data_IF_094201853973
#
_entry.id   IF_094201853973
#
_cell.length_a   1.000
_cell.length_b   1.000
_cell.length_c   1.000
_cell.angle_alpha   90.00
_cell.angle_beta   90.00
_cell.angle_gamma   90.00
#
_symmetry.space_group_name_H-M   'P 1'
#
loop_
_entity.id
_entity.type
_entity.pdbx_description
1 polymer ?
#
# COMPACT_ATOMS: atom_id res chain seq x y z
N UNK A 1 19.95 -0.03 -5.87
CA UNK A 1 19.10 -1.47 -6.05
C UNK A 1 17.90 -1.72 -5.61
N UNK A 2 17.13 -2.36 -6.15
CA UNK A 2 15.78 -2.64 -5.84
C UNK A 2 15.28 -3.62 -5.21
N UNK A 3 15.33 -3.47 -3.90
CA UNK A 3 14.87 -4.37 -2.61
C UNK A 3 14.07 -4.83 -2.43
N UNK A 4 13.22 -6.03 -2.95
CA UNK A 4 11.84 -6.37 -3.03
C UNK A 4 11.95 -7.15 -1.12
N UNK A 5 10.92 -6.27 -1.01
CA UNK A 5 10.54 -6.05 0.40
C UNK A 5 10.04 -7.89 0.59
N UNK A 6 9.70 -8.45 1.77
CA UNK A 6 8.67 -9.53 1.74
C UNK A 6 7.42 -9.33 1.70
N UNK A 7 6.36 -9.57 1.17
CA UNK A 7 4.84 -9.28 0.69
C UNK A 7 4.22 -9.04 2.35
N UNK A 8 4.61 -10.35 3.54
CA UNK A 8 4.34 -10.26 4.84
C UNK A 8 4.65 -8.25 5.38
N UNK A 9 5.90 -8.42 5.19
CA UNK A 9 6.50 -7.01 6.24
C UNK A 9 6.15 -5.76 5.49
N UNK A 10 5.25 -5.93 4.17
CA UNK A 10 4.78 -4.58 3.24
C UNK A 10 3.54 -4.59 3.69
N UNK A 11 2.69 -5.88 4.18
CA UNK A 11 1.14 -5.64 4.83
C UNK A 11 1.31 -5.24 6.56
N UNK A 12 2.42 -5.13 6.76
CA UNK A 12 2.15 -5.06 8.28
C UNK A 12 2.80 -3.59 8.15
N UNK A 13 3.53 -2.88 7.29
CA UNK A 13 3.98 -1.66 7.13
C UNK A 13 2.71 -0.61 6.63
N UNK A 14 1.75 -1.38 6.29
CA UNK A 14 0.45 -0.72 5.39
C UNK A 14 -0.92 -0.68 6.55
N UNK A 15 -0.45 -1.59 6.82
CA UNK A 15 -1.91 -1.47 8.73
C UNK A 15 -0.77 -0.46 8.79
N UNK A 16 0.16 -0.19 9.68
CA UNK A 16 0.88 0.46 10.66
C UNK A 16 0.62 1.76 9.94
N UNK A 17 0.66 2.31 8.81
CA UNK A 17 0.74 3.70 8.43
C UNK A 17 -0.40 3.83 7.87
N UNK A 18 -1.28 2.97 8.24
CA UNK A 18 -3.22 3.40 7.41
C UNK A 18 -3.21 3.60 9.09
N UNK A 19 -3.14 3.13 9.87
CA UNK A 19 -3.82 3.29 11.38
C UNK A 19 -3.03 4.37 11.77
N UNK A 20 -1.91 4.80 11.61
CA UNK A 20 -1.50 6.08 12.76
C UNK A 20 -1.97 7.13 11.48
N UNK A 21 -1.95 6.93 10.45
CA UNK A 21 -2.26 8.14 9.61
C UNK A 21 -4.09 8.57 9.73
N UNK A 22 -4.52 7.33 9.56
CA UNK A 22 -6.10 8.03 9.66
C UNK A 22 -6.37 8.62 11.43
N UNK A 23 -5.88 8.12 12.10
CA UNK A 23 -5.20 8.42 13.53
C UNK A 23 -5.68 9.85 13.61
N UNK A 24 -4.36 10.36 13.31
CA UNK A 24 -3.30 11.69 12.95
C UNK A 24 -4.62 12.39 12.14
N UNK A 25 -4.80 12.22 11.01
CA UNK A 25 -6.03 13.06 10.61
C UNK A 25 -7.05 13.59 11.13
N UNK A 26 -7.74 12.16 11.83
CA UNK A 26 -8.72 13.05 12.39
C UNK A 26 -8.29 13.92 13.33
N UNK A 27 -7.38 14.45 14.29
CA UNK A 27 -6.89 15.43 14.86
C UNK A 27 -7.00 16.90 14.37
N UNK A 28 -6.76 17.67 12.95
CA UNK A 28 -7.33 18.86 12.75
C UNK A 28 -8.74 18.39 12.12
N UNK A 29 -9.65 17.78 11.49
CA UNK A 29 -10.83 17.40 11.32
C UNK A 29 -12.08 18.02 12.60
N UNK A 30 -11.31 17.54 14.03
CA UNK A 30 -11.69 18.40 15.30
C UNK A 30 -12.17 19.79 15.31
N UNK A 31 -11.23 20.49 14.42
CA UNK A 31 -11.19 21.58 14.92
C UNK A 31 -12.03 22.91 13.70
N UNK A 32 -12.89 22.05 12.70
CA UNK A 32 -14.01 22.34 12.10
C UNK A 32 -14.93 22.64 12.96
N UNK A 33 -16.17 23.60 12.81
CA UNK A 33 -17.53 23.82 13.40
C UNK A 33 -18.65 22.97 12.93
N UNK A 34 -18.72 22.36 11.56
CA UNK A 34 -19.56 21.60 11.13
C UNK A 34 -19.47 20.34 10.60
N UNK A 35 -20.45 19.62 11.55
CA UNK A 35 -20.12 18.13 11.47
C UNK A 35 -20.17 17.44 9.88
N UNK A 36 -20.76 17.76 9.07
CA UNK A 36 -21.24 17.52 7.35
C UNK A 36 -19.83 18.21 7.10
N UNK A 37 -19.25 18.90 7.46
CA UNK A 37 -18.14 19.59 6.90
C UNK A 37 -16.58 18.37 7.27
N UNK A 38 -16.72 18.12 8.44
CA UNK A 38 -16.14 17.21 9.09
C UNK A 38 -16.15 15.72 8.27
N UNK A 39 -17.28 14.92 8.32
CA UNK A 39 -17.44 14.01 7.60
C UNK A 39 -17.00 13.69 6.40
N UNK A 40 -17.37 15.47 5.46
CA UNK A 40 -16.86 15.33 4.07
C UNK A 40 -15.27 15.12 3.85
N UNK A 41 -14.60 15.80 4.82
CA UNK A 41 -12.72 15.84 4.92
C UNK A 41 -12.40 14.95 5.21
N UNK A 42 -13.20 14.03 6.42
CA UNK A 42 -12.69 12.65 6.50
C UNK A 42 -12.84 11.72 5.38
N UNK A 43 -13.59 11.97 5.15
CA UNK A 43 -13.53 10.94 3.62
C UNK A 43 -12.89 11.01 2.63
N UNK A 44 -12.63 12.26 2.47
CA UNK A 44 -11.56 12.48 1.20
C UNK A 44 -9.92 12.11 1.44
N UNK A 45 -9.76 12.85 3.03
CA UNK A 45 -8.39 12.54 3.44
C UNK A 45 -8.50 10.35 4.01
N UNK A 46 -9.05 9.87 4.79
CA UNK A 46 -9.15 8.45 4.42
C UNK A 46 -8.73 7.71 3.00
N UNK A 47 -9.28 8.25 2.10
CA UNK A 47 -8.80 7.94 0.62
C UNK A 47 -7.63 8.10 0.17
N UNK A 48 -7.03 9.51 0.67
CA UNK A 48 -5.57 10.39 0.33
C UNK A 48 -4.90 9.20 1.50
N UNK A 49 -5.14 8.92 2.72
CA UNK A 49 -3.92 8.10 4.16
C UNK A 49 -4.41 6.84 3.17
N UNK A 50 -4.92 6.19 2.31
CA UNK A 50 -5.24 4.77 2.10
C UNK A 50 -4.20 4.58 0.49
N UNK A 51 -4.24 5.56 0.06
CA UNK A 51 -3.30 5.66 -1.63
C UNK A 51 -1.90 6.30 -0.38
N UNK A 52 -1.48 7.08 0.48
CA UNK A 52 -0.01 7.25 0.67
C UNK A 52 0.41 5.64 1.27
N UNK A 53 -0.36 5.02 2.40
CA UNK A 53 -0.23 3.67 2.88
C UNK A 53 -0.04 2.67 1.84
N UNK A 54 -0.90 3.03 0.59
CA UNK A 54 -1.14 1.82 -0.04
C UNK A 54 -0.01 1.35 -1.13
N UNK A 55 0.97 2.41 -1.30
CA UNK A 55 2.64 2.49 -2.28
C UNK A 55 2.91 1.41 -1.72
N UNK A 56 3.34 0.95 -0.33
CA UNK A 56 4.51 0.30 0.22
C UNK A 56 3.80 -1.01 0.01
N UNK A 57 2.25 -1.50 -0.58
CA UNK A 57 1.99 -2.50 -1.01
C UNK A 57 2.70 -3.28 -2.33
N UNK A 58 2.62 -4.06 -2.70
CA UNK A 58 3.00 -5.26 -4.06
C UNK A 58 1.97 -5.36 -4.98
N UNK A 59 1.02 -5.55 -4.61
CA UNK A 59 -0.24 -6.15 -4.86
C UNK A 59 -1.45 -5.31 -4.29
N UNK A 60 -2.16 -4.73 -5.64
CA UNK A 60 -3.55 -3.90 -4.99
C UNK A 60 -4.24 -4.49 -4.36
N UNK A 61 -4.66 -5.60 -4.32
CA UNK A 61 -5.52 -6.43 -3.04
C UNK A 61 -4.88 -6.48 -1.74
N UNK A 62 -3.66 -6.44 -1.84
CA UNK A 62 -3.08 -6.55 -0.01
C UNK A 62 -2.98 -4.81 0.18
N UNK A 63 -2.91 -3.96 -0.82
CA UNK A 63 -2.94 -2.53 -0.45
C UNK A 63 -4.74 -2.51 -0.07
N UNK A 64 -5.73 -2.84 -0.56
CA UNK A 64 -7.11 -2.78 -0.31
C UNK A 64 -7.09 -3.22 1.12
N UNK A 65 -6.57 -4.59 1.84
CA UNK A 65 -6.94 -5.50 2.83
C UNK A 65 -6.10 -4.25 3.83
N UNK A 66 -4.83 -4.09 3.83
CA UNK A 66 -3.95 -3.76 4.73
C UNK A 66 -4.49 -2.15 4.97
N UNK A 67 -4.65 -1.27 3.86
CA UNK A 67 -5.62 -0.20 4.22
C UNK A 67 -6.77 0.00 4.78
N UNK A 68 -7.66 -0.67 4.59
CA UNK A 68 -9.22 -1.20 5.04
C UNK A 68 -8.72 -1.47 6.27
N UNK A 69 -8.24 -2.67 6.77
CA UNK A 69 -7.91 -2.90 8.66
C UNK A 69 -7.39 -1.49 9.33
N UNK A 70 -6.25 -0.90 8.85
CA UNK A 70 -5.30 -0.22 9.57
C UNK A 70 -6.37 1.06 9.88
N UNK A 71 -6.98 1.46 8.46
CA UNK A 71 -8.10 3.09 8.30
C UNK A 71 -9.49 2.40 9.37
N UNK A 72 -9.65 0.85 9.74
CA UNK A 72 -11.03 1.11 10.44
C UNK A 72 -10.17 1.32 12.02
N UNK A 73 -9.48 0.08 12.36
CA UNK A 73 -8.79 0.54 13.93
C UNK A 73 -7.89 1.74 14.28
N UNK A 74 -7.67 2.70 12.82
CA UNK A 74 -6.52 4.11 13.36
C UNK A 74 -8.27 5.17 13.37
N UNK A 75 -9.48 4.83 12.40
CA UNK A 75 -10.80 5.57 12.36
C UNK A 75 -11.49 5.31 14.35
N UNK A 76 -11.70 3.82 14.14
CA UNK A 76 -11.82 3.46 16.07
C UNK A 76 -11.51 3.68 17.23
N UNK A 77 -10.08 4.08 17.28
CA UNK A 77 -9.41 4.35 18.42
C UNK A 77 -8.95 5.77 18.28
N UNK A 78 -9.72 6.71 16.73
CA UNK A 78 -9.48 8.21 17.55
C UNK A 78 -11.31 7.81 17.83
N UNK A 79 -12.18 7.76 17.04
CA UNK A 79 -13.41 7.85 17.78
C UNK A 79 -13.90 7.66 19.19
N UNK A 80 -12.91 6.70 19.58
CA UNK A 80 -12.71 6.39 20.91
C UNK A 80 -11.98 6.99 22.22
N UNK A 81 -10.89 7.34 21.65
CA UNK A 81 -10.13 8.30 22.40
C UNK A 81 -10.34 9.73 22.08
N UNK A 82 -10.50 10.04 20.89
CA UNK A 82 -10.65 11.37 21.10
C UNK A 82 -11.52 12.25 20.47
N UNK A 83 -12.99 11.37 19.73
CA UNK A 83 -13.89 12.08 19.73
C UNK A 83 -15.15 11.72 20.64
N UNK A 84 -15.23 10.51 21.59
CA UNK A 84 -16.27 9.95 22.70
C UNK A 84 -16.25 11.54 23.46
N UNK A 85 -15.25 12.34 23.85
CA UNK A 85 -15.85 13.26 24.99
C UNK A 85 -16.07 14.39 24.35
N UNK A 86 -16.22 15.04 22.75
CA UNK A 86 -17.23 15.53 22.25
C UNK A 86 -18.38 15.29 21.65
N UNK A 87 -18.72 14.41 21.35
CA UNK A 87 -19.79 13.50 20.44
C UNK A 87 -20.71 13.03 21.50
N UNK A 88 -20.09 12.66 22.91
CA UNK A 88 -21.21 11.90 23.97
C UNK A 88 -23.09 11.83 23.67
N UNK A 89 -23.67 12.42 22.66
CA UNK A 89 -24.89 12.33 22.38
C UNK A 89 -25.48 12.30 20.85
N UNK A 90 -24.84 11.99 20.39
CA UNK A 90 -25.24 11.98 18.88
C UNK A 90 -25.16 10.25 18.41
N UNK A 91 -23.81 9.62 18.77
CA UNK A 91 -23.50 8.71 17.92
C UNK A 91 -23.28 7.14 18.27
N UNK A 92 -23.99 7.11 19.68
CA UNK A 92 -23.88 5.39 20.47
C UNK A 92 -24.53 4.50 19.78
N UNK A 93 -23.97 3.71 19.34
CA UNK A 93 -23.87 2.76 18.16
C UNK A 93 -23.81 3.17 16.56
N UNK A 94 -23.25 4.05 16.54
CA UNK A 94 -22.55 4.42 15.16
C UNK A 94 -21.62 4.51 14.50
N UNK A 95 -20.78 4.47 15.83
CA UNK A 95 -19.06 4.30 15.44
C UNK A 95 -18.53 2.96 14.51
N UNK A 96 -18.85 1.86 15.22
CA UNK A 96 -18.84 0.65 14.31
C UNK A 96 -18.99 1.08 12.73
N UNK A 97 -19.57 1.07 12.36
CA UNK A 97 -20.61 1.66 11.05
C UNK A 97 -19.84 2.82 10.25
N UNK A 98 -19.54 3.78 10.92
CA UNK A 98 -18.16 5.14 10.85
C UNK A 98 -17.49 4.60 9.95
N UNK A 99 -16.63 4.35 11.18
CA UNK A 99 -15.23 3.28 11.55
C UNK A 99 -15.35 2.42 10.08
N UNK A 100 -15.98 1.27 9.95
CA UNK A 100 -16.20 0.70 8.55
C UNK A 100 -16.34 1.10 6.83
N UNK A 101 -16.75 2.62 7.14
CA UNK A 101 -17.10 3.06 6.19
C UNK A 101 -15.95 4.04 5.54
N UNK A 102 -14.83 4.52 6.86
CA UNK A 102 -13.75 5.29 6.82
C UNK A 102 -12.81 4.17 6.23
N UNK A 103 -13.09 2.90 7.15
CA UNK A 103 -12.08 2.01 6.36
C UNK A 103 -11.53 1.19 5.14
N UNK A 104 -13.60 1.31 4.76
CA UNK A 104 -13.73 1.13 3.21
C UNK A 104 -13.16 2.04 2.28
N UNK A 105 -13.26 3.30 2.71
CA UNK A 105 -12.48 4.96 1.72
C UNK A 105 -11.20 4.87 1.91
N UNK A 106 -10.68 4.01 3.16
CA UNK A 106 -9.15 3.75 3.00
C UNK A 106 -8.56 2.82 2.28
N UNK A 107 -9.37 1.75 2.34
CA UNK A 107 -9.00 0.39 1.24
C UNK A 107 -8.99 0.92 0.00
N UNK A 108 -10.26 1.30 -0.85
CA UNK A 108 -9.95 2.24 -2.06
C UNK A 108 -8.86 3.16 -1.87
N UNK A 109 -8.70 4.08 -2.01
CA UNK A 109 -7.82 4.71 -1.44
C UNK A 109 -5.88 3.60 -2.13
N UNK A 110 -6.16 2.65 -1.14
CA UNK A 110 -5.24 1.44 -1.23
C UNK A 110 -5.04 0.73 -2.07
N UNK A 111 -6.11 0.32 -2.63
CA UNK A 111 -6.10 -0.27 -4.14
C UNK A 111 -5.89 0.50 -5.67
N UNK A 112 -6.17 1.49 -5.53
CA UNK A 112 -6.10 2.64 -6.33
C UNK A 112 -4.60 2.79 -6.39
N UNK A 113 -3.63 2.73 -5.43
CA UNK A 113 -2.31 3.08 -5.58
C UNK A 113 -1.32 1.52 -5.49
N UNK A 114 -1.88 -0.14 -4.81
CA UNK A 114 -1.44 -1.41 -5.41
C UNK A 114 -1.43 -1.24 -6.86
N UNK A 115 -2.57 -0.61 -7.48
CA UNK A 115 -2.44 -1.21 -9.01
C UNK A 115 -1.30 -0.70 -9.64
N UNK A 116 -0.63 0.58 -8.82
CA UNK A 116 0.48 1.04 -9.23
C UNK A 116 1.97 0.23 -9.71
N UNK A 117 1.72 -0.34 -8.04
CA UNK A 117 2.91 -1.45 -8.00
C UNK A 117 3.04 -1.95 -8.51
N UNK A 118 2.39 -2.79 -9.24
CA UNK A 118 2.73 -3.85 -10.36
C UNK A 118 3.29 -3.05 -11.64
N UNK A 119 2.84 -1.97 -11.86
CA UNK A 119 3.95 -1.53 -13.34
C UNK A 119 4.98 -1.43 -12.53
N UNK A 120 5.73 -1.10 -11.46
CA UNK A 120 6.86 -0.52 -10.93
C UNK A 120 7.67 -2.02 -10.75
N UNK A 121 7.33 -2.80 -10.46
CA UNK A 121 7.44 -4.26 -10.54
C UNK A 121 8.00 -4.64 -12.00
N UNK A 122 7.06 -4.90 -12.75
CA UNK A 122 6.98 -5.04 -14.31
C UNK A 122 8.32 -4.16 -15.24
N UNK A 123 8.39 -2.77 -14.52
CA UNK A 123 9.69 -2.05 -14.98
C UNK A 123 10.94 -2.42 -14.18
N UNK A 124 10.74 -2.89 -12.87
CA UNK A 124 12.46 -3.14 -12.23
C UNK A 124 12.72 -4.59 -13.19
N UNK A 125 11.87 -5.37 -13.37
CA UNK A 125 12.01 -7.06 -13.86
C UNK A 125 12.47 -6.32 -15.35
N UNK A 126 12.04 -5.39 -16.21
CA UNK A 126 12.58 -4.96 -17.46
C UNK A 126 13.68 -4.50 -17.51
N UNK A 127 14.21 -3.68 -16.29
CA UNK A 127 15.86 -3.52 -16.14
C UNK A 127 16.74 -4.33 -15.39
N UNK A 128 16.21 -5.51 -15.35
CA UNK A 128 17.25 -6.83 -14.62
C UNK A 128 17.82 -7.26 -15.98
N UNK A 129 19.28 -7.50 -15.47
CA UNK A 129 20.17 -7.77 -16.49
C UNK A 129 19.31 -9.06 -17.08
N UNK A 130 19.11 -9.39 -18.58
CA UNK A 130 18.58 -10.30 -18.74
C UNK A 130 19.66 -11.20 -18.99
N UNK A 131 18.95 -12.48 -18.99
CA UNK A 131 20.76 -13.67 -19.24
C UNK A 131 20.22 -14.88 -19.82
N UNK A 132 20.92 -15.31 -20.78
CA UNK A 132 20.59 -16.34 -21.86
C UNK A 132 21.04 -17.31 -20.96
N UNK A 133 20.66 -18.54 -21.52
CA UNK A 133 21.23 -19.82 -21.47
C UNK A 133 21.74 -20.27 -22.59
N UNK A 134 23.29 -20.80 -22.09
CA UNK A 134 23.86 -21.03 -23.42
C UNK A 134 23.17 -22.48 -23.76
N UNK A 135 23.60 -22.53 -25.51
CA UNK A 135 23.19 -23.72 -25.78
C UNK A 135 23.56 -25.21 -25.77
N UNK A 136 24.50 -25.17 -25.20
CA UNK A 136 25.36 -26.28 -25.28
C UNK A 136 25.56 -26.58 -24.03
N UNK A 137 26.17 -26.09 -23.00
CA UNK A 137 25.86 -26.75 -21.44
C UNK A 137 24.64 -26.21 -20.50
N UNK A 138 23.79 -24.90 -20.98
CA UNK A 138 22.51 -24.51 -19.75
C UNK A 138 23.03 -23.45 -19.42
N UNK A 139 24.83 -23.04 -18.71
CA UNK A 139 25.07 -22.05 -18.21
C UNK A 139 24.18 -20.85 -18.46
N UNK A 140 23.89 -19.89 -17.10
CA UNK A 140 23.45 -18.20 -17.48
C UNK A 140 24.62 -17.67 -17.66
N UNK A 141 24.68 -17.01 -18.60
CA UNK A 141 25.08 -16.02 -19.18
C UNK A 141 24.41 -14.77 -19.69
N UNK A 142 25.67 -13.45 -19.73
CA UNK A 142 25.06 -12.19 -19.69
C UNK A 142 24.63 -12.28 -21.19
N UNK A 143 23.55 -11.59 -22.01
CA UNK A 143 23.10 -11.28 -23.45
C UNK A 143 24.54 -10.79 -23.96
N UNK A 144 25.08 -9.82 -23.51
CA UNK A 144 26.39 -8.88 -24.60
C UNK A 144 27.64 -10.41 -24.51
N UNK A 145 27.39 -10.86 -23.49
CA UNK A 145 28.80 -12.51 -23.41
C UNK A 145 28.99 -13.37 -24.94
N UNK A 146 30.04 -12.87 -25.48
CA UNK A 146 30.93 -13.54 -26.48
C UNK A 146 31.26 -15.32 -26.23
N UNK A 147 31.16 -15.58 -25.52
CA UNK A 147 31.72 -17.05 -24.72
C UNK A 147 30.84 -17.38 -23.56
N UNK A 148 31.05 -18.92 -23.62
CA UNK A 148 29.97 -19.08 -22.10
C UNK A 148 31.94 -19.02 -20.90
N UNK A 149 31.35 -18.95 -19.80
CA UNK A 149 32.53 -18.81 -18.90
C UNK A 149 32.78 -20.26 -18.20
N UNK A 150 31.49 -21.19 -18.42
CA UNK A 150 31.26 -22.68 -18.20
C UNK A 150 32.18 -23.35 -19.22
N UNK A 151 31.47 -23.53 -19.94
CA UNK A 151 31.78 -24.58 -21.55
C UNK A 151 32.49 -24.31 -22.14
N UNK A 152 32.89 -22.41 -22.32
CA UNK A 152 34.31 -21.66 -23.20
C UNK A 152 33.56 -22.06 -24.37
N UNK A 153 32.26 -22.22 -24.83
CA UNK A 153 32.07 -22.33 -26.18
C UNK A 153 31.75 -21.06 -26.53
N UNK A 154 31.61 -20.56 -27.72
CA UNK A 154 30.90 -18.81 -28.39
C UNK A 154 29.74 -19.34 -28.49
N UNK A 155 29.48 -17.78 -28.39
CA UNK A 155 27.62 -17.89 -28.29
C UNK A 155 27.42 -17.23 -29.62
N UNK A 156 26.17 -17.30 -30.26
CA UNK A 156 25.70 -16.89 -30.84
C UNK A 156 25.34 -14.99 -30.67
N UNK A 157 25.72 -14.31 -31.83
CA UNK A 157 24.92 -13.31 -31.71
C UNK A 157 23.50 -13.32 -31.56
N UNK A 158 23.10 -12.30 -30.67
CA UNK A 158 21.64 -12.16 -30.39
C UNK A 158 21.08 -10.68 -30.95
#
# INVERSE_FOLDING_TARGET
>A
MVSVRNPFSALIVTILSAMGLTFLVGVPVTFLPYIELQLLVMAFAAVAVGAVAGRSSLIGSMGFVGALVGGFFGSFLFLLVVAEPYFFWITTGWELPIALAIGALCGLGGLLTGKLGLRRIERALGAMPQSRRCSKCGAKVGITARKCWSCRAYLPPT
#
